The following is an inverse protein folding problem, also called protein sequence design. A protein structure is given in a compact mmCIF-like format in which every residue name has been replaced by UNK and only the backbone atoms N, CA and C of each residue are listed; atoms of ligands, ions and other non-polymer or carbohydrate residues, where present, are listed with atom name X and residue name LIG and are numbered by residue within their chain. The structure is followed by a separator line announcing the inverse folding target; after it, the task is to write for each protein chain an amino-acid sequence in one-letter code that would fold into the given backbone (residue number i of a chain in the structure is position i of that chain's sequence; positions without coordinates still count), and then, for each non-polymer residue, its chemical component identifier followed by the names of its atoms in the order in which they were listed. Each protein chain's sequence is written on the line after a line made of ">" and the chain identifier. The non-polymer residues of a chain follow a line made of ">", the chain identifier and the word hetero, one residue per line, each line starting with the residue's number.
data_IF_958580407211
#
_entry.id   IF_958580407211
#
_cell.length_a   1.000
_cell.length_b   1.000
_cell.length_c   1.000
_cell.angle_alpha   90.00
_cell.angle_beta   90.00
_cell.angle_gamma   90.00
#
_symmetry.space_group_name_H-M   'P 1'
#
loop_
_entity.id
_entity.type
_entity.pdbx_description
1 polymer ?
#
# COMPACT_ATOMS: atom_id res chain seq x y z
N UNK A 1 7.79 -6.14 1.54
CA UNK A 1 9.74 -6.05 2.02
C UNK A 1 9.38 -5.10 3.47
N UNK A 2 9.80 -6.23 4.64
CA UNK A 2 9.95 -5.40 5.67
C UNK A 2 11.41 -4.97 6.04
N UNK A 3 11.63 -3.48 6.05
CA UNK A 3 13.01 -3.25 6.77
C UNK A 3 13.09 -3.06 8.01
N UNK A 4 13.56 -3.36 8.70
CA UNK A 4 13.94 -3.12 10.59
C UNK A 4 15.41 -2.58 10.13
N UNK A 5 15.65 -0.83 10.33
CA UNK A 5 16.45 -0.67 10.94
C UNK A 5 17.40 -0.25 12.17
N UNK A 6 18.88 -0.58 11.81
CA UNK A 6 19.38 -0.13 13.07
C UNK A 6 19.21 0.82 14.02
N UNK A 7 19.61 0.91 15.00
CA UNK A 7 19.12 2.21 16.02
C UNK A 7 19.80 3.50 15.62
N UNK A 8 21.12 3.41 15.36
CA UNK A 8 21.44 4.70 14.40
C UNK A 8 20.70 5.26 13.19
N UNK A 9 20.14 4.83 12.75
CA UNK A 9 19.68 4.61 10.82
C UNK A 9 17.73 4.69 11.48
N UNK A 10 17.60 4.95 12.59
CA UNK A 10 15.95 4.64 12.93
C UNK A 10 15.45 5.89 12.53
N UNK A 11 14.76 6.46 12.14
CA UNK A 11 13.62 8.01 11.70
C UNK A 11 13.35 8.35 13.39
N UNK A 12 13.92 9.51 13.88
CA UNK A 12 13.43 9.99 14.97
C UNK A 12 12.71 11.37 14.75
N UNK A 13 12.75 11.82 13.86
CA UNK A 13 12.03 13.48 13.20
C UNK A 13 11.63 13.25 11.83
N UNK A 14 10.24 14.39 12.06
CA UNK A 14 9.78 14.62 10.73
C UNK A 14 10.52 14.71 9.35
N UNK A 15 11.90 15.50 9.67
CA UNK A 15 12.83 15.63 8.88
C UNK A 15 13.33 14.48 8.06
N UNK A 16 13.51 13.45 8.97
CA UNK A 16 14.12 12.13 8.71
C UNK A 16 13.51 11.26 7.75
N UNK A 17 11.73 11.33 7.70
CA UNK A 17 10.65 10.85 7.28
C UNK A 17 10.81 11.88 5.59
N UNK A 18 10.89 13.05 6.07
CA UNK A 18 10.72 13.79 4.41
C UNK A 18 11.71 13.76 3.21
N UNK A 19 12.91 13.60 4.28
CA UNK A 19 14.29 12.65 3.32
C UNK A 19 13.89 11.19 2.88
N UNK A 20 13.44 10.27 2.79
CA UNK A 20 13.09 8.99 2.88
C UNK A 20 11.44 8.87 1.30
N UNK A 21 10.29 9.72 2.08
CA UNK A 21 9.27 9.67 2.02
C UNK A 21 8.31 10.51 1.22
N UNK A 22 7.92 10.64 0.59
CA UNK A 22 7.40 12.08 -0.73
C UNK A 22 5.97 10.94 -0.93
N UNK A 23 5.07 11.89 -0.51
CA UNK A 23 3.65 11.50 -1.13
C UNK A 23 3.20 12.46 -1.84
N UNK A 24 4.04 13.31 -2.87
CA UNK A 24 4.43 14.62 -3.54
C UNK A 24 4.57 14.06 -5.12
N UNK A 25 3.53 14.89 -5.58
CA UNK A 25 3.84 14.85 -7.49
C UNK A 25 5.18 16.02 -7.85
N UNK A 26 6.30 15.66 -8.17
CA UNK A 26 7.42 16.63 -8.54
C UNK A 26 6.99 17.69 -9.35
N UNK A 27 8.10 18.53 -9.81
CA UNK A 27 7.97 19.48 -10.44
C UNK A 27 7.99 19.07 -11.67
N UNK A 28 7.37 19.26 -13.12
CA UNK A 28 7.77 18.66 -14.43
C UNK A 28 8.72 18.83 -15.02
N UNK A 29 8.92 20.44 -14.63
CA UNK A 29 10.02 21.65 -15.60
C UNK A 29 11.65 20.87 -14.75
N UNK A 30 11.56 21.01 -13.48
CA UNK A 30 12.62 20.44 -11.86
C UNK A 30 13.49 19.31 -12.50
N UNK A 31 12.18 18.11 -12.57
CA UNK A 31 12.54 16.83 -12.43
C UNK A 31 11.48 15.79 -13.23
N UNK A 32 11.67 16.60 -14.49
CA UNK A 32 11.00 15.56 -15.56
C UNK A 32 10.80 13.60 -15.42
N UNK A 33 11.80 13.19 -15.69
CA UNK A 33 11.53 11.80 -16.01
C UNK A 33 10.83 11.59 -13.98
N UNK A 34 11.23 11.63 -12.77
CA UNK A 34 11.05 11.78 -11.97
C UNK A 34 9.29 11.83 -11.49
N UNK A 35 8.45 12.79 -12.25
CA UNK A 35 7.57 13.87 -12.16
C UNK A 35 6.59 12.91 -13.30
N UNK A 36 7.27 11.95 -14.83
CA UNK A 36 6.57 11.44 -15.57
C UNK A 36 6.64 9.57 -14.37
N UNK A 37 7.08 9.11 -14.14
CA UNK A 37 7.38 8.06 -13.15
C UNK A 37 6.35 7.77 -12.29
N UNK A 38 6.40 9.12 -11.49
CA UNK A 38 5.53 9.49 -10.35
C UNK A 38 4.05 9.70 -10.84
N UNK A 39 3.92 9.94 -11.72
CA UNK A 39 2.21 10.56 -12.53
C UNK A 39 1.97 9.35 -12.97
N UNK A 40 2.84 7.85 -12.99
CA UNK A 40 2.73 6.85 -14.35
C UNK A 40 2.22 5.90 -13.02
N UNK A 41 2.74 5.77 -11.82
CA UNK A 41 3.08 4.78 -11.24
C UNK A 41 2.14 5.10 -9.30
N UNK A 42 2.50 6.32 -9.40
CA UNK A 42 2.34 6.23 -8.21
C UNK A 42 1.10 7.09 -7.46
N UNK A 43 0.45 7.59 -8.53
CA UNK A 43 -0.79 8.80 -8.55
C UNK A 43 -2.28 7.74 -8.93
N UNK A 44 -2.79 7.59 -7.71
CA UNK A 44 -3.97 6.54 -7.83
C UNK A 44 -5.12 7.03 -8.19
N UNK A 45 -5.37 6.62 -10.07
CA UNK A 45 -6.17 6.67 -10.74
C UNK A 45 -7.55 6.34 -10.72
N UNK A 46 -8.40 6.93 -9.16
CA UNK A 46 -10.02 6.18 -8.92
C UNK A 46 -10.51 7.44 -9.77
N UNK A 47 -11.40 6.93 -10.10
CA UNK A 47 -13.01 7.54 -10.48
C UNK A 47 -13.66 7.25 -9.15
N UNK A 48 -13.71 8.34 -8.75
CA UNK A 48 -14.95 8.61 -7.71
C UNK A 48 -15.29 9.21 -9.48
N UNK A 49 -17.18 9.28 -9.15
CA UNK A 49 -17.94 9.99 -10.37
C UNK A 49 -17.39 11.07 -10.69
N UNK A 50 -16.25 11.44 -11.48
CA UNK A 50 -16.41 12.95 -12.92
C UNK A 50 -17.59 13.07 -13.32
N UNK A 51 -17.80 14.06 -13.59
CA UNK A 51 -18.78 14.24 -14.31
C UNK A 51 -18.21 15.40 -15.15
N UNK A 52 -18.46 14.74 -16.73
CA UNK A 52 -17.85 15.44 -17.97
C UNK A 52 -18.57 17.24 -17.44
N UNK A 53 -18.37 18.24 -18.50
CA UNK A 53 -19.10 19.29 -18.18
C UNK A 53 -20.34 19.51 -19.23
N UNK A 54 -20.71 18.06 -19.18
CA UNK A 54 -22.11 17.96 -19.54
C UNK A 54 -22.91 17.22 -18.91
N UNK A 55 -22.38 16.97 -17.39
CA UNK A 55 -23.20 16.22 -16.73
C UNK A 55 -22.89 14.49 -16.39
N UNK A 56 -22.07 14.04 -17.62
CA UNK A 56 -22.15 12.71 -17.94
C UNK A 56 -20.86 11.56 -16.63
N UNK A 57 -21.01 10.88 -16.22
CA UNK A 57 -20.24 9.92 -15.47
C UNK A 57 -18.55 9.66 -16.77
N UNK A 58 -17.58 10.06 -16.40
CA UNK A 58 -16.76 10.00 -17.19
C UNK A 58 -16.18 8.42 -17.02
N UNK A 59 -15.93 7.41 -17.94
CA UNK A 59 -16.19 5.97 -17.33
C UNK A 59 -14.35 5.62 -17.56
N UNK A 60 -14.08 5.46 -16.12
CA UNK A 60 -12.99 4.42 -15.93
C UNK A 60 -12.78 3.60 -14.90
N UNK A 61 -11.64 3.18 -14.51
CA UNK A 61 -11.66 1.21 -14.07
C UNK A 61 -12.35 1.75 -12.90
N UNK A 62 -13.75 0.71 -12.31
CA UNK A 62 -14.69 0.20 -11.34
C UNK A 62 -14.23 -0.65 -10.55
N UNK A 63 -12.15 -0.66 -10.63
CA UNK A 63 -11.89 -1.86 -9.33
C UNK A 63 -11.71 -1.35 -7.95
N UNK A 64 -11.61 0.25 -7.65
CA UNK A 64 -11.39 0.75 -6.26
C UNK A 64 -12.15 1.35 -5.77
N UNK A 65 -13.67 1.84 -6.15
CA UNK A 65 -14.35 2.50 -5.53
C UNK A 65 -15.46 1.21 -5.48
N UNK A 66 -15.85 1.84 -3.84
CA UNK A 66 -17.35 1.18 -3.42
C UNK A 66 -18.71 1.58 -4.13
N UNK A 67 -19.67 0.81 -4.25
CA UNK A 67 -21.29 0.78 -4.06
C UNK A 67 -21.79 2.66 -3.76
N UNK A 68 -20.91 3.23 -2.92
CA UNK A 68 -21.53 3.81 -2.01
C UNK A 68 -20.75 5.65 -2.86
N UNK A 69 -19.69 5.26 -3.80
CA UNK A 69 -18.62 6.41 -4.59
C UNK A 69 -17.64 6.49 -4.21
N UNK A 70 -17.23 6.10 -2.77
CA UNK A 70 -16.38 6.42 -2.03
C UNK A 70 -15.05 5.21 -2.59
N UNK A 71 -13.77 5.50 -2.57
CA UNK A 71 -12.54 5.01 -2.71
C UNK A 71 -12.29 4.14 -1.59
N UNK A 72 -12.01 2.56 -1.61
CA UNK A 72 -11.63 1.51 -0.61
C UNK A 72 -10.24 1.86 -0.22
N UNK A 73 -9.25 2.32 -0.71
CA UNK A 73 -8.25 2.99 -0.22
C UNK A 73 -8.08 4.54 0.42
N UNK A 74 -9.16 4.88 0.32
CA UNK A 74 -9.03 6.03 1.19
C UNK A 74 -8.84 7.41 0.44
N UNK A 75 -8.77 7.02 -0.64
CA UNK A 75 -8.40 8.66 -1.84
C UNK A 75 -9.97 9.98 -2.00
N UNK A 76 -9.66 10.95 -2.12
CA UNK A 76 -8.20 11.82 -1.83
C UNK A 76 -7.79 11.50 -0.48
N UNK A 77 -6.83 11.59 -0.13
CA UNK A 77 -5.89 11.70 1.10
C UNK A 77 -6.17 13.58 1.32
N UNK A 78 -6.32 13.66 3.16
CA UNK A 78 -6.41 14.70 3.42
C UNK A 78 -5.16 15.97 3.01
N UNK A 79 -5.30 16.95 2.48
CA UNK A 79 -3.94 18.15 2.38
C UNK A 79 -3.93 18.64 4.14
N UNK A 80 -2.64 18.19 4.03
CA UNK A 80 -2.36 18.70 5.52
C UNK A 80 -0.63 19.07 5.21
N UNK A 81 -0.14 20.42 5.93
CA UNK A 81 1.26 20.72 5.95
C UNK A 81 2.52 20.13 6.57
N UNK A 82 1.91 19.28 7.02
CA UNK A 82 3.01 18.26 7.93
C UNK A 82 2.44 16.73 8.02
N UNK A 83 3.63 15.94 8.38
CA UNK A 83 3.29 14.52 8.42
C UNK A 83 2.94 14.30 9.93
N UNK A 84 2.09 13.52 10.43
CA UNK A 84 1.37 12.92 11.40
C UNK A 84 1.15 11.91 11.35
N UNK A 85 1.14 11.57 12.79
CA UNK A 85 0.98 9.88 13.32
C UNK A 85 -0.31 9.73 13.12
N UNK A 86 -1.11 8.69 12.79
CA UNK A 86 -2.19 8.31 11.98
C UNK A 86 -2.99 7.45 13.22
N UNK A 87 -4.18 7.69 14.07
CA UNK A 87 -4.44 6.74 14.98
C UNK A 87 -4.60 5.18 14.96
N UNK A 88 -4.33 4.58 13.77
CA UNK A 88 -3.68 3.46 13.63
C UNK A 88 -2.18 3.15 13.06
N UNK A 89 -1.30 3.79 13.54
CA UNK A 89 0.26 4.07 13.47
C UNK A 89 0.47 3.94 12.67
N UNK A 90 0.28 4.62 11.33
CA UNK A 90 0.60 4.76 9.80
C UNK A 90 1.28 6.09 9.71
N UNK A 91 1.99 6.51 9.03
CA UNK A 91 1.84 8.26 9.27
C UNK A 91 0.90 9.04 7.79
N UNK A 92 0.70 9.50 8.48
CA UNK A 92 -0.65 10.92 7.24
C UNK A 92 0.76 11.78 7.11
N UNK A 93 0.98 11.54 5.71
CA UNK A 93 2.21 12.30 4.82
C UNK A 93 1.36 13.58 4.62
N UNK A 94 2.53 14.55 4.76
CA UNK A 94 2.59 16.15 3.93
C UNK A 94 1.93 15.86 2.50
N UNK A 95 0.91 17.05 2.01
CA UNK A 95 0.09 17.05 1.09
C UNK A 95 -0.09 18.60 1.16
N UNK A 96 0.37 19.19 -0.28
CA UNK A 96 0.46 20.41 -0.69
C UNK A 96 -0.90 21.13 -1.67
N UNK A 97 -0.41 20.20 -2.33
CA UNK A 97 -1.53 20.11 -3.92
C UNK A 97 -2.70 19.42 -3.79
N UNK A 98 -3.96 19.83 -4.75
CA UNK A 98 -4.71 19.20 -5.09
C UNK A 98 -4.75 17.30 -5.60
N UNK A 99 -3.54 18.19 -6.42
CA UNK A 99 -3.19 16.39 -7.27
C UNK A 99 -2.31 15.30 -6.34
N UNK A 100 -1.53 15.72 -5.48
CA UNK A 100 -0.92 15.64 -4.01
C UNK A 100 -1.94 14.61 -3.35
N UNK A 101 -3.21 14.90 -3.43
CA UNK A 101 -4.13 13.90 -2.46
C UNK A 101 -4.27 12.70 -3.32
N UNK A 102 -3.96 12.80 -4.59
CA UNK A 102 -4.29 11.16 -5.00
C UNK A 102 -2.84 10.23 -5.06
N UNK A 103 -1.65 11.46 -4.53
CA UNK A 103 -0.21 10.18 -4.86
C UNK A 103 -0.37 9.32 -3.76
N UNK A 104 0.20 7.94 -3.66
CA UNK A 104 0.37 7.36 -2.77
C UNK A 104 2.12 7.89 -2.11
N UNK A 105 2.26 7.07 -0.78
CA UNK A 105 3.69 7.43 -0.54
C UNK A 105 4.77 6.61 -1.46
N UNK A 106 5.57 7.42 -1.59
CA UNK A 106 6.74 6.88 -1.83
C UNK A 106 8.40 7.41 -1.74
N UNK A 107 9.42 6.68 -1.97
CA UNK A 107 10.53 7.19 -2.00
C UNK A 107 11.01 7.65 -3.44
N UNK A 108 11.17 8.78 -3.76
CA UNK A 108 11.13 9.23 -5.26
C UNK A 108 12.56 8.88 -5.72
N UNK A 109 14.18 8.18 -5.03
CA UNK A 109 14.95 7.23 -5.76
C UNK A 109 14.39 5.82 -5.93
N UNK A 110 13.51 5.73 -5.60
CA UNK A 110 13.02 4.08 -5.46
C UNK A 110 12.45 4.22 -6.88
N UNK A 111 11.39 4.92 -7.06
CA UNK A 111 10.41 5.08 -7.98
C UNK A 111 11.05 5.51 -9.53
N UNK A 112 12.19 6.34 -9.62
CA UNK A 112 12.64 6.62 -10.05
C UNK A 112 13.70 5.19 -11.00
N UNK A 113 14.34 4.90 -10.14
CA UNK A 113 15.39 3.92 -9.91
C UNK A 113 15.18 2.75 -10.76
N UNK A 114 13.85 1.97 -10.45
CA UNK A 114 13.01 0.89 -11.12
C UNK A 114 11.94 1.34 -11.49
N UNK A 115 11.42 2.61 -11.85
CA UNK A 115 10.46 2.95 -12.80
C UNK A 115 9.24 1.81 -12.97
N UNK A 116 8.70 2.09 -11.73
CA UNK A 116 7.37 1.02 -11.58
C UNK A 116 6.85 1.46 -9.94
N UNK A 117 5.92 0.88 -10.03
CA UNK A 117 4.30 1.30 -8.25
C UNK A 117 5.14 0.13 -7.09
N UNK A 118 5.44 1.54 -6.30
CA UNK A 118 7.10 0.98 -5.39
C UNK A 118 6.01 2.26 -4.50
N UNK A 119 5.03 1.72 -3.13
CA UNK A 119 4.55 1.90 -2.20
C UNK A 119 5.47 1.64 -0.60
N UNK A 120 6.24 2.73 -0.29
CA UNK A 120 6.57 2.95 0.92
C UNK A 120 6.28 3.62 2.12
N UNK A 121 6.10 2.98 2.97
CA UNK A 121 5.49 3.41 4.37
C UNK A 121 6.00 3.49 5.66
N UNK A 122 6.27 4.67 6.49
CA UNK A 122 6.87 4.55 7.44
C UNK A 122 5.85 4.52 8.68
N UNK A 123 6.45 3.50 9.67
CA UNK A 123 5.98 3.18 10.83
C UNK A 123 6.62 3.48 12.44
N UNK A 124 5.95 3.93 12.87
CA UNK A 124 6.56 4.75 14.93
C UNK A 124 5.68 3.64 15.17
N UNK A 125 4.61 3.07 15.40
CA UNK A 125 3.65 2.28 16.68
C UNK A 125 4.01 0.79 16.17
N UNK A 126 4.03 0.25 17.23
CA UNK A 126 4.28 -1.02 17.95
C UNK A 126 2.99 -1.97 17.00
N UNK A 127 1.91 -1.13 17.40
CA UNK A 127 0.64 -2.00 16.50
C UNK A 127 0.27 -2.55 15.12
N UNK A 128 1.36 -1.54 14.36
CA UNK A 128 1.79 -1.93 12.96
C UNK A 128 2.98 -2.67 12.92
N UNK A 129 3.72 -3.23 13.43
CA UNK A 129 4.68 -4.35 13.33
C UNK A 129 2.98 -5.85 13.93
N UNK A 130 2.79 -5.64 14.79
CA UNK A 130 1.83 -6.76 15.70
C UNK A 130 1.14 -6.74 14.08
N UNK A 131 0.59 -5.99 13.50
CA UNK A 131 0.07 -6.50 11.60
C UNK A 131 0.62 -6.96 11.10
N UNK A 132 2.08 -6.37 10.50
CA UNK A 132 2.74 -7.30 9.97
C UNK A 132 3.18 -8.56 10.33
N UNK A 133 3.48 -8.90 11.55
CA UNK A 133 3.63 -10.27 12.09
C UNK A 133 2.58 -11.34 11.78
N UNK A 134 1.23 -10.75 11.89
CA UNK A 134 0.35 -11.59 11.39
C UNK A 134 -0.25 -12.04 10.10
N UNK A 135 0.26 -11.19 9.41
CA UNK A 135 0.17 -11.44 7.88
C UNK A 135 1.26 -12.68 7.58
N UNK A 136 2.94 -12.38 8.04
CA UNK A 136 3.82 -13.38 8.07
C UNK A 136 3.63 -14.93 8.48
N UNK A 137 2.92 -14.80 9.61
CA UNK A 137 2.30 -15.83 9.94
C UNK A 137 1.02 -16.32 10.21
N UNK A 138 0.55 -15.67 9.04
CA UNK A 138 -1.09 -16.33 9.25
C UNK A 138 -0.84 -17.89 7.93
N UNK A 139 0.12 -18.03 7.79
CA UNK A 139 0.56 -19.29 7.49
C UNK A 139 0.14 -18.90 5.31
N UNK A 140 1.31 -19.40 4.79
CA UNK A 140 0.67 -19.35 3.28
C UNK A 140 -0.31 -20.06 2.65
N UNK A 141 -1.25 -19.78 2.04
CA UNK A 141 -2.38 -20.86 1.68
C UNK A 141 -1.24 -21.66 0.78
N UNK A 142 -1.71 -22.84 1.34
CA UNK A 142 -0.17 -24.29 1.46
C UNK A 142 -1.24 -24.81 0.36
N UNK A 143 -1.20 -24.91 -0.85
CA UNK A 143 -1.67 -25.81 -1.59
C UNK A 143 -0.85 -27.06 -1.59
N UNK A 144 -1.76 -28.27 -1.11
CA UNK A 144 -0.85 -29.46 -1.00
C UNK A 144 -1.52 -30.51 -2.38
N UNK A 145 -0.73 -30.51 -3.30
CA UNK A 145 -1.41 -31.72 -4.41
C UNK A 145 -0.14 -33.07 -4.07
N UNK A 146 -0.86 -33.73 -4.00
CA UNK A 146 -0.85 -35.57 -4.31
C UNK A 146 -0.62 -35.69 -6.11
N UNK A 147 0.62 -36.24 -6.48
CA UNK A 147 0.14 -36.80 -7.44
C UNK A 147 0.38 -38.25 -7.12
N UNK A 148 -0.48 -38.69 -7.42
CA UNK A 148 -0.88 -40.12 -7.75
C UNK A 148 -0.52 -41.00 -8.93
N UNK A 149 0.45 -41.84 -8.99
CA UNK A 149 0.78 -42.72 -10.04
C UNK A 149 -0.28 -43.77 -9.32
N UNK A 150 -1.02 -44.39 -10.62
CA UNK A 150 -1.82 -45.33 -10.20
C UNK A 150 -1.30 -46.82 -10.08
N UNK A 151 -1.09 -46.93 -8.36
CA UNK A 151 -1.18 -47.79 -7.52
C UNK A 151 -1.04 -48.11 -5.95
N UNK A 152 -1.53 -48.12 -5.09
CA UNK A 152 -1.97 -47.91 -4.04
C UNK A 152 -2.27 -46.64 -3.52
N UNK A 153 -3.51 -46.37 -3.22
CA UNK A 153 -3.93 -45.21 -1.71
C UNK A 153 -3.40 -45.95 -0.38
N UNK A 154 -2.59 -44.91 0.05
CA UNK A 154 -2.50 -44.70 1.63
C UNK A 154 -3.15 -43.59 2.02
N UNK A 155 -4.37 -43.59 3.07
CA UNK A 155 -5.05 -42.05 3.06
C UNK A 155 -3.49 -41.69 4.02
N UNK A 156 -3.34 -40.18 4.11
CA UNK A 156 -2.46 -39.55 4.72
C UNK A 156 -2.69 -39.71 5.89
N UNK A 157 -2.36 -39.63 7.15
CA UNK A 157 -2.67 -39.53 8.52
C UNK A 157 -2.08 -37.94 8.71
N UNK A 158 -2.79 -37.12 9.05
CA UNK A 158 -3.23 -35.81 9.34
C UNK A 158 -2.29 -35.69 11.04
N UNK A 159 -0.98 -35.38 11.40
CA UNK A 159 -0.39 -34.82 12.34
C UNK A 159 -0.57 -33.44 12.95
N UNK A 160 -1.86 -33.64 13.41
CA UNK A 160 -2.74 -32.43 14.50
C UNK A 160 -3.92 -33.11 14.62
N UNK A 161 -3.74 -34.33 15.83
CA UNK A 161 -4.33 -34.37 17.17
C UNK A 161 -5.36 -33.30 17.77
N UNK A 162 -5.70 -32.91 17.40
CA UNK A 162 -6.89 -31.77 17.74
C UNK A 162 -8.45 -31.83 17.78
N UNK A 163 -9.71 -33.02 17.99
CA UNK A 163 -10.88 -33.23 18.01
C UNK A 163 -11.15 -31.83 18.00
N UNK A 164 -12.11 -31.24 16.99
CA UNK A 164 -13.24 -29.90 17.14
C UNK A 164 -14.66 -30.98 17.32
N UNK A 165 -15.02 -31.06 18.49
CA UNK A 165 -16.78 -31.67 18.06
C UNK A 165 -17.36 -30.18 18.04
N UNK A 166 -18.95 -30.63 16.80
CA UNK A 166 -19.17 -29.87 16.25
C UNK A 166 -20.21 -29.58 17.24
N UNK A 167 -21.11 -28.78 17.67
CA UNK A 167 -22.17 -27.92 17.95
C UNK A 167 -22.50 -26.91 17.23
#
# INVERSE_FOLDING_TARGET
>A
MLLIMEDQDKFRTIEDIYSVVSARIPDEIKNPQLHESVNNFMTHTCTHVQYDDNGQPIPSARACTEKTGKCKKGFPQLLQATTTEGVDGYAKYRRHTAADQYSMPHNPYLVHKYNCLINVEVYTSIKAVKYLYKYVYRGSDRIAYAVFTNRERQPMLDEAGVRKDAT
#
